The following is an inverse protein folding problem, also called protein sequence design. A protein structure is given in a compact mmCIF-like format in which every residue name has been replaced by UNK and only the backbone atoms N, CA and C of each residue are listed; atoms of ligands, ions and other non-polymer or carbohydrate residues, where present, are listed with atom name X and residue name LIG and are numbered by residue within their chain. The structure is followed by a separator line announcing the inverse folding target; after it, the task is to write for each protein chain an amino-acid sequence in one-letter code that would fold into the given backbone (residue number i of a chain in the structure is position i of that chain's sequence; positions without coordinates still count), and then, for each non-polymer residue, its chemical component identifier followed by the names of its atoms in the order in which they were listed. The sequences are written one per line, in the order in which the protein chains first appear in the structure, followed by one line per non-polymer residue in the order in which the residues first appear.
data_IF_633103692386
#
_entry.id   IF_633103692386
#
_cell.length_a   1.000
_cell.length_b   1.000
_cell.length_c   1.000
_cell.angle_alpha   90.00
_cell.angle_beta   90.00
_cell.angle_gamma   90.00
#
_symmetry.space_group_name_H-M   'P 1'
#
loop_
_entity.id
_entity.type
_entity.pdbx_description
1 polymer ?
#
# COMPACT_ATOMS: atom_id res chain seq x y z
N UNK A 1 -44.06 26.19 -77.59
CA UNK A 1 -42.75 27.32 -78.36
C UNK A 1 -41.83 27.31 -77.30
N UNK A 2 -41.01 26.91 -77.09
CA UNK A 2 -39.34 27.10 -76.09
C UNK A 2 -39.35 26.59 -75.09
N UNK A 3 -38.69 25.65 -75.08
CA UNK A 3 -37.93 24.87 -73.76
C UNK A 3 -36.89 25.75 -73.01
N UNK A 4 -37.25 25.52 -71.85
CA UNK A 4 -36.01 26.34 -70.73
C UNK A 4 -35.78 25.10 -69.96
N UNK A 5 -34.26 24.92 -70.54
CA UNK A 5 -33.61 23.35 -69.74
C UNK A 5 -32.61 24.28 -68.34
N UNK A 6 -33.48 23.63 -67.30
CA UNK A 6 -32.84 24.04 -66.10
C UNK A 6 -31.68 23.24 -65.76
N UNK A 7 -30.36 23.86 -65.77
CA UNK A 7 -29.14 22.77 -65.60
C UNK A 7 -29.24 23.07 -63.85
N UNK A 8 -29.46 21.99 -62.97
CA UNK A 8 -29.34 21.66 -61.52
C UNK A 8 -27.71 21.11 -61.52
N UNK A 9 -26.93 22.03 -60.76
CA UNK A 9 -25.73 21.94 -60.09
C UNK A 9 -25.82 21.22 -59.41
N UNK A 10 -25.39 19.77 -59.05
CA UNK A 10 -25.62 19.07 -57.80
C UNK A 10 -23.79 19.37 -57.09
N UNK A 11 -23.80 20.14 -56.41
CA UNK A 11 -22.92 20.58 -55.31
C UNK A 11 -22.89 19.71 -54.16
N UNK A 12 -22.17 18.37 -54.71
CA UNK A 12 -21.68 17.05 -53.76
C UNK A 12 -20.23 17.84 -52.87
N UNK A 13 -20.77 18.62 -51.94
CA UNK A 13 -20.13 19.30 -50.47
C UNK A 13 -19.53 17.69 -49.55
N UNK A 14 -18.21 17.53 -50.26
CA UNK A 14 -17.15 16.43 -49.45
C UNK A 14 -16.91 16.65 -47.74
N UNK A 15 -17.50 16.77 -47.26
CA UNK A 15 -17.56 16.70 -45.60
C UNK A 15 -16.19 15.73 -45.04
N UNK A 16 -14.70 16.66 -45.43
CA UNK A 16 -13.37 16.10 -44.93
C UNK A 16 -14.02 15.86 -43.21
N UNK A 17 -14.25 14.85 -42.75
CA UNK A 17 -14.24 14.75 -41.26
C UNK A 17 -12.99 14.51 -40.86
N UNK A 18 -12.49 15.62 -39.91
CA UNK A 18 -11.33 15.74 -39.56
C UNK A 18 -11.00 14.83 -38.51
N UNK A 19 -10.68 13.75 -38.44
CA UNK A 19 -10.24 12.50 -37.17
C UNK A 19 -9.51 13.51 -36.10
N UNK A 20 -10.38 13.70 -35.43
CA UNK A 20 -9.18 14.80 -34.40
C UNK A 20 -8.56 13.27 -33.33
N UNK A 21 -7.65 13.16 -33.57
CA UNK A 21 -6.82 12.23 -32.65
C UNK A 21 -7.64 12.10 -31.21
N UNK A 22 -8.01 11.08 -31.04
CA UNK A 22 -8.91 10.93 -29.87
C UNK A 22 -7.51 10.47 -28.65
N UNK A 23 -7.54 11.42 -27.95
CA UNK A 23 -6.28 12.08 -26.86
C UNK A 23 -6.58 11.02 -26.07
N UNK A 24 -6.57 9.92 -26.25
CA UNK A 24 -5.92 8.69 -24.83
C UNK A 24 -5.89 9.42 -23.19
N UNK A 25 -6.95 9.20 -22.66
CA UNK A 25 -6.84 9.56 -21.43
C UNK A 25 -5.50 9.40 -20.66
N UNK A 26 -4.60 10.59 -20.28
CA UNK A 26 -4.02 10.75 -19.87
C UNK A 26 -3.84 9.50 -18.25
N UNK A 27 -3.43 8.77 -18.44
CA UNK A 27 -3.07 7.65 -17.44
C UNK A 27 -3.11 8.43 -16.03
N UNK A 28 -3.77 8.31 -15.11
CA UNK A 28 -4.17 9.41 -13.89
C UNK A 28 -2.65 8.72 -12.99
N UNK A 29 -2.31 9.49 -12.02
CA UNK A 29 -0.93 9.20 -10.97
C UNK A 29 -1.61 8.16 -10.53
N UNK A 30 -0.43 6.85 -10.35
CA UNK A 30 -0.42 5.70 -10.08
C UNK A 30 -0.89 5.62 -8.39
N UNK A 31 -1.44 4.76 -7.82
CA UNK A 31 -2.14 4.93 -7.06
C UNK A 31 -0.91 4.51 -6.00
N UNK A 32 -0.43 4.63 -4.63
CA UNK A 32 0.79 4.49 -4.06
C UNK A 32 0.52 2.80 -3.72
N UNK A 33 1.51 2.26 -3.80
CA UNK A 33 1.70 0.77 -3.63
C UNK A 33 2.40 0.68 -1.99
N UNK A 34 1.63 0.04 -0.95
CA UNK A 34 2.09 -0.08 -0.09
C UNK A 34 1.71 -1.87 0.08
N UNK A 35 2.95 -2.18 1.70
CA UNK A 35 2.38 -3.27 2.10
C UNK A 35 2.51 -3.05 3.87
N UNK A 36 1.04 -3.86 4.43
CA UNK A 36 0.79 -3.60 5.56
C UNK A 36 1.38 -4.84 6.24
N UNK A 37 2.39 -4.57 7.14
CA UNK A 37 3.13 -5.54 8.31
C UNK A 37 2.11 -6.19 9.65
N UNK A 38 2.44 -7.53 9.94
CA UNK A 38 1.27 -7.66 11.01
C UNK A 38 1.70 -6.86 12.13
N UNK A 39 0.95 -6.60 12.96
CA UNK A 39 1.15 -5.59 13.98
C UNK A 39 2.02 -6.45 14.66
N UNK A 40 2.82 -5.23 15.81
CA UNK A 40 3.83 -6.01 17.04
C UNK A 40 2.90 -6.22 17.89
N UNK A 41 2.61 -7.30 18.93
CA UNK A 41 2.03 -7.64 19.93
C UNK A 41 2.50 -8.04 21.14
N UNK A 42 3.96 -7.58 21.50
CA UNK A 42 4.62 -8.39 22.22
C UNK A 42 4.41 -8.24 23.81
N UNK A 43 4.02 -6.46 23.95
CA UNK A 43 3.40 -5.58 24.95
C UNK A 43 2.71 -5.81 25.57
N UNK A 44 1.69 -6.52 24.77
CA UNK A 44 -0.12 -6.92 24.94
C UNK A 44 0.03 -8.85 25.06
N UNK A 45 0.68 -9.29 25.04
CA UNK A 45 0.90 -11.01 24.42
C UNK A 45 1.00 -11.47 26.03
N UNK A 46 0.39 -11.05 27.03
CA UNK A 46 0.13 -11.81 28.22
C UNK A 46 -1.34 -11.56 28.44
N UNK A 47 -1.83 -10.24 28.00
CA UNK A 47 -3.42 -10.17 28.27
C UNK A 47 -4.30 -10.31 27.15
N UNK A 48 -3.49 -10.77 25.87
CA UNK A 48 -4.14 -11.14 24.84
C UNK A 48 -4.51 -13.08 24.97
N UNK A 49 -2.98 -13.51 25.86
CA UNK A 49 -3.58 -14.78 26.17
C UNK A 49 -4.39 -15.57 27.62
N UNK A 50 -4.14 -14.50 28.05
CA UNK A 50 -5.60 -14.21 29.36
C UNK A 50 -6.82 -14.00 28.59
N UNK A 51 -7.03 -13.48 27.61
CA UNK A 51 -8.42 -13.50 27.41
C UNK A 51 -9.08 -14.57 26.40
N UNK A 52 -8.18 -14.95 25.84
CA UNK A 52 -8.47 -15.61 24.70
C UNK A 52 -8.27 -17.77 25.02
N UNK A 53 -7.36 -17.78 26.27
CA UNK A 53 -7.06 -18.69 26.71
C UNK A 53 -5.91 -19.91 26.11
N UNK A 54 -5.57 -18.80 25.00
CA UNK A 54 -4.47 -19.36 24.30
C UNK A 54 -3.41 -18.55 23.55
N UNK A 55 -2.59 -18.84 22.73
CA UNK A 55 -2.22 -17.81 21.80
C UNK A 55 -2.40 -17.51 20.52
N UNK A 56 -2.82 -16.36 20.36
CA UNK A 56 -3.17 -15.77 19.21
C UNK A 56 -2.62 -14.98 18.68
N UNK A 57 -2.09 -14.53 17.30
CA UNK A 57 -2.06 -13.81 16.62
C UNK A 57 -2.73 -12.40 16.07
N UNK A 58 -3.05 -11.59 17.36
CA UNK A 58 -3.68 -10.65 16.95
C UNK A 58 -3.30 -9.81 16.10
N UNK A 59 -2.09 -9.60 16.49
CA UNK A 59 -1.24 -8.77 15.27
C UNK A 59 -1.62 -8.94 13.60
N UNK A 60 -1.73 -10.10 13.11
CA UNK A 60 -2.14 -10.72 12.10
C UNK A 60 -3.63 -9.97 11.97
N UNK A 61 -4.87 -10.53 12.61
CA UNK A 61 -5.79 -10.30 12.84
C UNK A 61 -6.50 -8.63 12.82
N UNK A 62 -5.51 -8.02 13.17
CA UNK A 62 -5.84 -6.44 12.96
C UNK A 62 -5.06 -5.71 12.16
N UNK A 63 -3.71 -6.81 11.55
CA UNK A 63 -3.00 -6.16 9.75
C UNK A 63 -4.45 -6.07 9.07
N UNK A 64 -5.09 -7.11 8.60
CA UNK A 64 -6.10 -7.64 7.97
C UNK A 64 -7.17 -6.63 7.81
N UNK A 65 -7.76 -6.54 9.01
CA UNK A 65 -8.57 -5.80 9.27
C UNK A 65 -8.67 -4.46 8.23
N UNK A 66 -6.85 -3.91 8.63
CA UNK A 66 -6.48 -2.19 8.26
C UNK A 66 -6.19 -2.57 6.45
N UNK A 67 -6.04 -3.51 6.28
CA UNK A 67 -5.63 -3.89 4.51
C UNK A 67 -7.16 -3.77 3.86
N UNK A 68 -8.30 -4.44 4.88
CA UNK A 68 -9.97 -3.98 4.19
C UNK A 68 -10.04 -2.84 4.20
N UNK A 69 -10.05 -2.37 5.43
CA UNK A 69 -10.62 -0.49 5.19
C UNK A 69 -9.59 0.07 4.47
N UNK A 70 -8.19 -0.70 4.00
CA UNK A 70 -7.19 0.60 2.82
C UNK A 70 -7.85 0.21 1.53
N UNK A 71 -8.23 -1.01 1.23
CA UNK A 71 -8.84 -1.64 -0.38
C UNK A 71 -9.88 -0.72 -0.68
N UNK A 72 -10.82 -1.34 0.41
CA UNK A 72 -12.13 -0.45 0.37
C UNK A 72 -12.15 0.76 0.38
N UNK A 73 -11.44 1.76 0.79
CA UNK A 73 -11.08 2.78 0.57
C UNK A 73 -10.63 3.32 -0.96
N UNK A 74 -9.70 2.70 -1.18
CA UNK A 74 -9.22 2.36 -2.81
C UNK A 74 -7.90 3.71 -2.82
N UNK A 75 -7.46 4.19 -2.41
CA UNK A 75 -6.41 5.30 -2.44
C UNK A 75 -5.02 4.92 -2.66
N UNK A 76 -4.63 3.29 -1.92
CA UNK A 76 -3.91 2.85 -2.02
C UNK A 76 -4.32 1.31 -3.29
N UNK A 77 -2.77 0.95 -3.95
CA UNK A 77 -2.70 -0.32 -4.05
C UNK A 77 -2.00 -1.10 -2.68
N UNK A 78 -2.43 -2.17 -2.51
CA UNK A 78 -2.22 -2.83 -1.11
C UNK A 78 -1.44 -4.11 -2.06
N UNK A 79 -0.70 -4.82 -1.40
CA UNK A 79 -0.19 -5.89 -2.07
C UNK A 79 -0.41 -6.96 -1.19
N UNK A 80 -0.51 -7.74 -1.89
CA UNK A 80 -0.90 -9.20 -1.48
C UNK A 80 -0.46 -10.49 -0.37
N UNK A 81 -1.05 -9.93 0.84
CA UNK A 81 -0.12 -11.18 1.75
C UNK A 81 0.26 -12.03 1.54
N UNK A 82 0.51 -13.02 0.78
CA UNK A 82 0.91 -13.92 0.10
C UNK A 82 2.74 -14.10 -0.18
N UNK A 83 2.38 -13.09 -0.92
CA UNK A 83 3.54 -11.97 -1.00
C UNK A 83 4.53 -11.76 -0.54
N UNK A 84 3.79 -10.82 0.46
CA UNK A 84 4.65 -10.70 2.09
C UNK A 84 5.27 -11.84 2.27
N UNK A 85 4.09 -12.77 3.31
CA UNK A 85 4.84 -13.60 4.02
C UNK A 85 5.92 -14.95 3.20
N UNK A 86 5.84 -14.74 1.47
CA UNK A 86 7.21 -15.66 1.32
C UNK A 86 8.39 -14.51 1.39
N UNK A 87 8.38 -13.54 1.51
CA UNK A 87 9.64 -12.60 1.32
C UNK A 87 10.30 -12.72 3.20
N UNK A 88 9.02 -12.29 4.07
CA UNK A 88 9.58 -12.38 5.14
C UNK A 88 10.24 -13.98 5.64
N UNK A 89 9.64 -15.20 5.23
CA UNK A 89 10.01 -16.59 5.71
C UNK A 89 11.51 -16.51 5.02
N UNK A 90 11.42 -15.99 3.40
CA UNK A 90 12.95 -16.29 3.08
C UNK A 90 13.86 -15.14 3.49
N UNK A 91 13.59 -14.16 4.45
CA UNK A 91 14.84 -13.24 4.99
C UNK A 91 14.65 -13.28 6.72
N UNK A 92 14.11 -14.84 7.14
CA UNK A 92 13.93 -15.13 8.65
C UNK A 92 13.43 -13.86 9.50
N UNK A 93 12.74 -13.36 9.02
CA UNK A 93 12.02 -12.15 9.51
C UNK A 93 11.29 -12.53 10.68
N UNK A 94 11.57 -11.38 12.06
CA UNK A 94 10.63 -12.25 13.20
C UNK A 94 10.06 -11.47 14.09
N UNK A 95 9.04 -12.07 14.84
CA UNK A 95 8.00 -11.30 15.54
C UNK A 95 8.70 -9.65 15.99
N UNK A 96 9.78 -9.82 16.50
CA UNK A 96 10.55 -8.58 17.04
C UNK A 96 10.72 -7.31 15.85
N UNK A 97 10.61 -7.85 14.77
CA UNK A 97 10.93 -6.80 13.73
C UNK A 97 10.23 -6.39 12.72
N UNK A 98 8.43 -6.93 13.25
CA UNK A 98 7.70 -6.09 12.54
C UNK A 98 7.44 -5.06 12.85
N UNK A 99 7.84 -4.22 13.95
CA UNK A 99 7.72 -2.33 14.10
C UNK A 99 9.07 -1.80 14.06
N UNK A 100 9.65 -2.62 13.28
CA UNK A 100 11.19 -1.77 12.73
C UNK A 100 11.10 -1.52 11.76
N UNK A 101 11.70 -0.23 10.99
CA UNK A 101 11.41 0.75 10.71
C UNK A 101 12.34 0.81 9.31
N UNK A 102 13.90 0.14 9.51
CA UNK A 102 14.82 0.02 9.06
C UNK A 102 14.66 -1.81 8.17
N UNK A 103 14.25 -2.80 8.98
CA UNK A 103 14.30 -4.26 8.37
C UNK A 103 12.64 -4.08 7.57
N UNK A 104 11.69 -3.28 7.97
CA UNK A 104 10.64 -2.99 6.72
C UNK A 104 11.05 -2.29 5.84
N UNK A 105 11.81 -1.57 5.42
CA UNK A 105 11.60 -1.24 4.45
C UNK A 105 13.14 -1.71 3.47
N UNK A 106 13.78 -2.47 4.03
CA UNK A 106 14.65 -3.53 3.17
C UNK A 106 13.30 -4.46 2.48
N UNK A 107 12.52 -4.82 3.32
CA UNK A 107 11.44 -5.97 2.33
C UNK A 107 10.80 -5.26 1.57
N UNK A 108 10.03 -3.74 1.63
CA UNK A 108 9.54 -2.67 0.85
C UNK A 108 9.96 -2.83 -0.38
N UNK A 109 11.51 -2.83 -0.61
CA UNK A 109 11.75 -2.60 -1.91
C UNK A 109 11.98 -4.06 -2.50
N UNK A 110 12.56 -5.29 -1.82
CA UNK A 110 11.89 -6.36 -2.57
C UNK A 110 10.62 -6.51 -2.85
N UNK A 111 9.38 -6.61 -2.47
CA UNK A 111 7.95 -5.71 -2.74
C UNK A 111 8.15 -4.72 -4.11
N UNK A 112 8.53 -3.93 -3.86
CA UNK A 112 8.56 -3.32 -4.96
C UNK A 112 7.39 -2.39 -5.07
N UNK A 113 7.40 -2.00 -3.16
CA UNK A 113 5.90 -0.88 -3.01
C UNK A 113 6.30 0.70 -2.84
N UNK A 114 5.85 1.42 -2.41
CA UNK A 114 6.40 2.72 -2.39
C UNK A 114 6.63 3.08 -0.74
N UNK A 115 6.34 2.65 0.26
CA UNK A 115 6.04 2.40 1.56
C UNK A 115 5.44 1.43 2.37
N UNK A 116 5.98 1.49 3.43
CA UNK A 116 5.17 0.29 4.67
C UNK A 116 4.42 0.97 5.65
N UNK A 117 3.28 -0.11 6.17
CA UNK A 117 2.82 0.36 7.15
C UNK A 117 3.19 -0.53 8.25
N UNK A 118 4.20 -0.34 9.22
CA UNK A 118 4.30 -1.00 10.38
C UNK A 118 3.75 -0.56 11.67
N UNK A 119 3.08 -1.38 12.58
CA UNK A 119 2.78 -1.04 13.97
C UNK A 119 2.80 -2.11 14.95
N UNK A 120 2.34 -1.23 16.08
CA UNK A 120 2.07 -2.14 17.44
C UNK A 120 0.61 -1.74 17.95
N UNK A 121 -0.01 -2.84 19.10
CA UNK A 121 -0.73 -3.02 19.52
C UNK A 121 0.16 -2.28 21.23
N UNK A 122 -0.12 -1.31 21.73
CA UNK A 122 -0.36 -0.93 22.80
C UNK A 122 -0.72 -1.30 24.21
N UNK A 123 -2.26 -1.65 23.70
CA UNK A 123 -3.24 -1.72 24.68
C UNK A 123 -4.09 -3.32 23.89
N UNK A 124 -4.71 -4.22 24.60
CA UNK A 124 -5.27 -4.87 24.27
C UNK A 124 -6.11 -5.71 25.90
N UNK A 125 -7.55 -5.72 25.94
CA UNK A 125 -8.56 -6.30 26.85
C UNK A 125 -8.64 -5.56 27.71
N UNK A 126 -8.88 -5.56 28.87
CA UNK A 126 -9.90 -5.06 30.07
C UNK A 126 -8.82 -4.24 30.34
N UNK A 127 -9.67 -3.05 30.81
CA UNK A 127 -9.14 -1.58 31.88
C UNK A 127 -9.34 -2.04 33.03
N UNK A 128 -8.94 -3.05 33.61
CA UNK A 128 -8.99 -3.48 35.37
C UNK A 128 -8.77 -2.02 35.94
N UNK A 129 -9.08 -1.46 36.46
CA UNK A 129 -9.12 -0.10 37.53
C UNK A 129 -9.05 -1.39 38.31
N UNK A 130 -8.49 -1.83 38.92
CA UNK A 130 -8.36 -2.44 40.52
C UNK A 130 -8.52 -1.34 41.81
N UNK A 131 -9.38 -0.68 41.45
CA UNK A 131 -9.94 -0.03 42.77
C UNK A 131 -9.34 -0.98 43.84
N UNK A 132 -8.23 -1.27 44.29
CA UNK A 132 -7.70 -2.09 46.08
C UNK A 132 -8.17 -0.96 46.27
N UNK A 133 -9.33 -0.93 47.03
CA UNK A 133 -9.90 -0.68 47.93
C UNK A 133 -8.86 -1.49 49.31
N UNK A 134 -7.59 -1.35 49.11
CA UNK A 134 -7.01 -2.22 50.44
C UNK A 134 -7.18 -0.90 51.36
N UNK A 135 -8.29 -1.79 52.54
CA UNK A 135 -8.25 -1.09 53.35
C UNK A 135 -8.90 -1.94 54.43
N UNK A 136 -8.17 -2.77 55.46
CA UNK A 136 -8.83 -3.03 56.89
C UNK A 136 -10.03 -2.78 57.43
N UNK A 137 -10.42 -4.60 57.08
CA UNK A 137 -11.58 -4.48 57.65
C UNK A 137 -12.63 -5.95 57.13
N UNK A 138 -11.61 -6.98 56.56
CA UNK A 138 -12.80 -7.79 55.45
C UNK A 138 -12.72 -9.08 56.74
N UNK A 139 -13.04 -8.67 57.79
CA UNK A 139 -13.46 -9.84 58.42
C UNK A 139 -14.87 -9.45 59.48
N UNK A 140 -15.80 -10.66 59.10
CA UNK A 140 -17.18 -10.54 60.04
C UNK A 140 -18.29 -9.75 58.85
N UNK A 141 -18.47 -9.98 57.40
CA UNK A 141 -19.85 -9.82 57.64
C UNK A 141 -19.80 -11.10 56.09
N UNK A 142 -20.23 -12.23 56.18
CA UNK A 142 -20.15 -13.39 55.68
C UNK A 142 -21.92 -13.41 56.17
N UNK A 143 -22.59 -13.84 54.73
CA UNK A 143 -23.89 -14.39 54.81
C UNK A 143 -25.21 -13.45 54.59
N UNK A 144 -25.25 -13.00 53.02
CA UNK A 144 -26.87 -12.73 52.98
C UNK A 144 -27.24 -11.54 52.26
N UNK A 145 -26.88 -10.99 51.68
CA UNK A 145 -27.49 -10.52 50.60
C UNK A 145 -26.58 -10.29 49.40
N UNK A 146 -27.55 -10.96 48.44
CA UNK A 146 -27.18 -10.89 47.23
C UNK A 146 -26.71 -9.44 46.76
N UNK A 147 -25.40 -9.36 46.70
CA UNK A 147 -24.92 -7.36 45.59
C UNK A 147 -25.31 -8.39 44.20
N UNK A 148 -26.92 -7.27 43.51
CA UNK A 148 -26.14 -7.07 42.38
C UNK A 148 -25.70 -6.44 41.76
N UNK A 149 -24.28 -6.66 41.94
CA UNK A 149 -23.10 -5.98 41.47
C UNK A 149 -23.05 -5.99 39.97
N UNK A 150 -23.86 -4.96 39.02
CA UNK A 150 -23.40 -4.73 38.10
C UNK A 150 -22.31 -4.77 37.76
N UNK A 151 -21.43 -5.70 36.58
CA UNK A 151 -20.33 -6.36 36.57
C UNK A 151 -20.05 -5.38 34.86
N UNK A 152 -19.84 -3.99 34.57
CA UNK A 152 -19.66 -3.72 33.51
C UNK A 152 -18.30 -3.98 33.00
N UNK A 153 -18.24 -4.80 31.88
CA UNK A 153 -17.01 -5.33 31.03
C UNK A 153 -16.57 -4.10 30.26
N UNK A 154 -15.37 -3.35 30.18
CA UNK A 154 -15.46 -2.56 29.40
C UNK A 154 -13.80 -3.07 28.76
N UNK A 155 -13.79 -2.92 27.67
CA UNK A 155 -12.79 -2.97 26.46
C UNK A 155 -11.93 -2.17 26.01
N UNK A 156 -10.88 -2.20 25.88
CA UNK A 156 -9.98 -1.14 25.32
C UNK A 156 -8.53 -1.60 23.89
N UNK A 157 -8.77 -1.17 22.87
CA UNK A 157 -7.53 -1.44 22.91
C UNK A 157 -6.66 -0.03 22.01
N UNK A 158 -5.66 0.08 21.76
CA UNK A 158 -5.19 1.34 20.91
C UNK A 158 -3.74 0.53 20.35
N UNK A 159 -3.58 1.23 19.13
CA UNK A 159 -3.16 1.07 18.07
C UNK A 159 -2.19 2.22 17.63
N UNK A 160 -0.43 1.67 17.54
CA UNK A 160 0.03 2.66 16.88
C UNK A 160 0.50 2.59 15.75
N UNK A 161 0.33 2.81 14.21
CA UNK A 161 1.05 2.94 12.68
C UNK A 161 2.01 3.47 12.31
N UNK A 162 2.61 3.34 11.76
CA UNK A 162 3.71 4.12 11.23
C UNK A 162 4.01 3.91 9.71
N UNK A 163 4.27 5.16 8.92
CA UNK A 163 4.22 5.01 7.43
C UNK A 163 5.67 5.44 7.11
N UNK A 164 6.19 4.27 6.70
CA UNK A 164 7.74 4.35 6.48
C UNK A 164 7.82 4.30 4.84
N UNK A 165 9.06 4.80 4.85
CA UNK A 165 9.27 5.30 3.23
C UNK A 165 10.46 4.17 3.22
N UNK A 166 10.79 3.47 2.42
CA UNK A 166 11.23 2.34 1.73
C UNK A 166 12.92 2.55 1.28
N UNK A 167 13.12 3.84 0.82
CA UNK A 167 14.13 4.43 0.41
C UNK A 167 15.14 5.14 1.75
N UNK A 168 15.06 5.25 1.87
CA UNK A 168 15.31 6.63 3.37
C UNK A 168 15.15 5.65 4.89
N UNK A 169 13.97 4.55 4.79
CA UNK A 169 13.83 4.37 6.17
C UNK A 169 13.33 5.66 6.73
N UNK A 170 12.67 6.29 6.58
CA UNK A 170 12.36 7.49 7.60
C UNK A 170 10.51 6.89 7.82
N UNK A 171 10.37 7.90 8.95
CA UNK A 171 8.82 7.90 9.46
C UNK A 171 8.47 9.16 8.44
N UNK A 172 7.39 8.89 7.58
CA UNK A 172 6.61 9.97 6.70
C UNK A 172 5.28 10.20 7.64
N UNK A 173 4.69 9.12 8.44
CA UNK A 173 3.36 9.43 9.33
C UNK A 173 2.96 8.91 10.32
N UNK A 174 2.37 8.72 11.19
CA UNK A 174 2.38 8.41 12.54
C UNK A 174 0.81 8.48 12.22
N UNK A 175 0.07 6.86 12.75
CA UNK A 175 -1.42 6.99 13.01
C UNK A 175 -1.87 6.13 14.16
N UNK A 176 -2.49 6.81 14.82
CA UNK A 176 -2.59 6.42 16.46
C UNK A 176 -3.96 5.87 16.14
N UNK A 177 -5.05 4.81 16.78
CA UNK A 177 -5.97 4.68 16.71
C UNK A 177 -6.63 3.82 18.48
N UNK A 178 -7.67 4.31 18.92
CA UNK A 178 -7.72 4.02 20.05
C UNK A 178 -9.82 3.46 20.14
N UNK A 179 -9.22 1.97 20.22
CA UNK A 179 -11.31 1.91 20.29
C UNK A 179 -11.74 1.72 21.92
N UNK A 180 -12.85 1.50 22.24
CA UNK A 180 -13.32 1.68 23.68
C UNK A 180 -14.80 1.14 23.69
N UNK A 181 -15.12 -0.10 24.03
CA UNK A 181 -16.36 -0.71 24.03
C UNK A 181 -16.77 -0.88 25.59
N UNK A 182 -17.74 -1.03 25.95
CA UNK A 182 -18.67 -1.32 27.33
C UNK A 182 -20.01 -1.62 27.19
N UNK A 183 -20.47 -3.04 27.76
CA UNK A 183 -21.32 -3.39 28.22
C UNK A 183 -21.71 -3.93 29.52
N UNK A 184 -22.68 -4.31 30.09
CA UNK A 184 -23.03 -4.96 30.70
C UNK A 184 -23.18 -6.76 30.43
N UNK A 185 -22.06 -7.18 30.94
CA UNK A 185 -21.41 -8.25 30.66
C UNK A 185 -20.63 -8.99 31.73
N UNK A 186 -20.48 -10.08 31.81
CA UNK A 186 -19.45 -10.91 32.32
C UNK A 186 -18.12 -11.29 31.92
N UNK A 187 -18.85 -11.14 30.56
CA UNK A 187 -16.90 -11.40 29.67
C UNK A 187 -16.98 -10.59 28.27
N UNK A 188 -15.33 -9.82 27.81
CA UNK A 188 -15.63 -9.41 26.83
C UNK A 188 -15.80 -10.21 25.50
N UNK A 189 -15.62 -11.70 25.55
CA UNK A 189 -15.90 -12.17 24.57
C UNK A 189 -17.92 -12.91 24.81
N UNK A 190 -18.31 -12.05 24.80
CA UNK A 190 -20.09 -12.39 25.24
C UNK A 190 -20.18 -13.47 26.27
N UNK A 191 -21.42 -13.60 26.51
CA UNK A 191 -21.59 -14.56 27.83
C UNK A 191 -21.64 -15.93 27.91
N UNK A 192 -21.04 -16.76 28.53
CA UNK A 192 -21.40 -17.77 28.68
C UNK A 192 -21.13 -19.46 28.04
N UNK A 193 -20.50 -19.12 26.66
CA UNK A 193 -19.72 -20.29 25.84
C UNK A 193 -18.38 -19.71 25.63
N UNK A 194 -17.73 -21.26 25.33
CA UNK A 194 -16.62 -21.38 25.33
C UNK A 194 -16.10 -21.39 23.56
N UNK A 195 -15.55 -19.89 23.16
CA UNK A 195 -15.14 -19.37 22.01
C UNK A 195 -15.14 -20.57 21.10
N UNK A 196 -15.93 -21.66 20.55
CA UNK A 196 -15.34 -22.55 19.50
C UNK A 196 -14.79 -22.22 18.42
N UNK A 197 -14.79 -20.88 17.87
CA UNK A 197 -14.22 -20.04 16.89
C UNK A 197 -13.00 -20.34 16.64
N UNK A 198 -12.08 -20.65 17.48
CA UNK A 198 -10.70 -20.76 16.90
C UNK A 198 -9.89 -21.84 17.22
N UNK A 199 -10.36 -22.69 16.02
CA UNK A 199 -9.70 -23.68 15.51
C UNK A 199 -8.21 -23.63 15.51
N UNK A 200 -7.14 -23.79 15.95
CA UNK A 200 -5.54 -24.01 15.10
C UNK A 200 -5.06 -22.30 15.07
N UNK A 201 -5.50 -21.72 16.30
CA UNK A 201 -4.49 -20.17 16.35
C UNK A 201 -4.84 -18.98 15.52
N UNK A 202 -5.80 -19.77 14.89
CA UNK A 202 -6.10 -18.29 13.87
C UNK A 202 -7.38 -17.67 14.26
N UNK A 203 -7.86 -15.84 15.13
CA UNK A 203 -8.62 -15.87 15.35
C UNK A 203 -9.18 -15.01 13.95
N UNK A 204 -10.41 -15.23 13.40
CA UNK A 204 -10.78 -14.12 12.49
C UNK A 204 -11.65 -13.04 12.79
N UNK A 205 -10.90 -12.53 12.92
CA UNK A 205 -11.30 -10.85 13.57
C UNK A 205 -12.03 -9.93 12.50
N UNK A 206 -11.93 -10.54 10.90
CA UNK A 206 -13.33 -10.22 10.49
C UNK A 206 -14.45 -10.75 10.21
N UNK A 207 -14.84 -11.80 11.39
CA UNK A 207 -16.24 -12.66 11.63
C UNK A 207 -17.04 -11.79 11.55
N UNK A 208 -18.46 -11.77 11.93
CA UNK A 208 -19.51 -10.51 12.52
C UNK A 208 -19.50 -11.43 13.69
N UNK A 209 -19.31 -12.78 14.23
CA UNK A 209 -19.13 -13.25 16.07
C UNK A 209 -18.45 -12.23 16.35
N UNK A 210 -17.11 -12.31 15.93
CA UNK A 210 -15.78 -12.23 16.83
C UNK A 210 -15.92 -10.18 17.25
N UNK A 211 -16.77 -9.50 15.87
CA UNK A 211 -17.24 -8.05 15.49
C UNK A 211 -17.83 -7.82 16.52
N UNK A 212 -19.43 -8.65 16.98
CA UNK A 212 -20.47 -8.28 18.26
C UNK A 212 -20.12 -8.41 19.13
N UNK A 213 -18.32 -9.34 19.46
CA UNK A 213 -18.00 -8.81 20.98
C UNK A 213 -17.31 -7.90 20.85
N UNK A 214 -17.66 -7.30 22.74
CA UNK A 214 -17.18 -5.76 23.60
C UNK A 214 -15.93 -6.16 22.76
N UNK A 215 -14.18 -6.61 22.99
CA UNK A 215 -13.01 -6.99 22.54
C UNK A 215 -13.39 -6.66 21.05
N UNK A 216 -14.04 -7.17 20.34
CA UNK A 216 -14.34 -6.95 18.54
C UNK A 216 -14.81 -5.94 18.40
N UNK A 217 -15.49 -5.00 18.70
CA UNK A 217 -16.08 -3.72 18.97
C UNK A 217 -15.07 -2.66 18.96
N UNK A 218 -14.07 -2.82 20.15
CA UNK A 218 -13.27 -1.88 20.50
C UNK A 218 -11.71 -1.84 19.23
N UNK A 219 -11.56 -3.25 18.86
CA UNK A 219 -10.85 -3.76 17.92
C UNK A 219 -11.42 -2.68 16.53
N UNK A 220 -12.59 -2.84 16.15
CA UNK A 220 -12.79 -2.46 15.42
C UNK A 220 -13.17 -1.17 15.04
N UNK A 221 -13.11 -0.37 15.98
CA UNK A 221 -13.11 1.62 16.25
C UNK A 221 -11.58 2.31 16.39
N UNK A 222 -11.03 1.26 16.91
CA UNK A 222 -9.03 1.37 16.79
C UNK A 222 -8.59 1.25 15.02
N UNK A 223 -9.12 0.36 14.48
CA UNK A 223 -8.84 -0.02 13.47
C UNK A 223 -8.87 0.95 12.61
N UNK A 224 -10.22 1.29 12.46
CA UNK A 224 -10.85 2.09 11.81
C UNK A 224 -10.33 4.03 11.81
N UNK A 225 -10.06 4.30 13.33
CA UNK A 225 -9.47 5.48 13.55
C UNK A 225 -8.24 5.78 12.76
N UNK A 226 -7.52 4.53 12.71
CA UNK A 226 -6.02 3.98 12.39
C UNK A 226 -5.88 4.28 10.96
N UNK A 227 -7.03 3.58 10.57
CA UNK A 227 -6.87 3.48 8.54
C UNK A 227 -7.32 5.01 8.12
N UNK A 228 -8.18 5.83 8.79
CA UNK A 228 -8.55 7.28 8.50
C UNK A 228 -7.13 7.81 8.48
N UNK A 229 -6.30 7.96 9.26
CA UNK A 229 -4.89 8.31 9.93
C UNK A 229 -4.07 8.05 8.43
N UNK A 230 -3.84 6.81 8.09
CA UNK A 230 -2.81 6.23 7.33
C UNK A 230 -3.56 6.39 5.92
N UNK A 231 -4.78 6.54 5.86
CA UNK A 231 -5.36 7.04 4.81
C UNK A 231 -4.65 8.25 3.98
N UNK A 232 -5.16 9.44 4.97
CA UNK A 232 -4.78 10.57 4.90
C UNK A 232 -3.63 10.89 5.14
N UNK A 233 -2.44 10.21 5.20
CA UNK A 233 -0.70 9.77 5.34
C UNK A 233 -0.25 10.15 3.65
N UNK A 234 -1.36 9.20 2.57
CA UNK A 234 -0.71 9.30 1.58
C UNK A 234 -0.28 10.35 1.07
N UNK A 235 -0.34 11.98 1.19
CA UNK A 235 -0.15 12.83 0.61
C UNK A 235 1.29 12.99 1.23
N UNK A 236 1.84 12.33 2.12
CA UNK A 236 3.49 12.33 2.52
C UNK A 236 3.87 11.52 1.74
N UNK A 237 3.85 10.21 1.11
CA UNK A 237 4.55 9.90 0.25
C UNK A 237 4.49 10.25 -1.09
N UNK A 238 6.10 10.59 -1.38
CA UNK A 238 6.66 11.35 -2.35
C UNK A 238 6.09 10.24 -3.35
N UNK A 239 5.39 10.49 -5.11
CA UNK A 239 5.13 9.91 -6.35
C UNK A 239 6.78 8.94 -6.22
N UNK A 240 6.74 8.28 -6.57
CA UNK A 240 8.11 7.65 -7.18
C UNK A 240 7.80 7.35 -8.71
N UNK A 241 8.46 8.27 -9.53
CA UNK A 241 8.91 7.93 -11.01
C UNK A 241 9.48 6.40 -10.82
N UNK A 242 9.13 5.44 -11.85
CA UNK A 242 9.97 4.13 -11.90
C UNK A 242 11.06 5.26 -13.18
N UNK A 243 12.26 4.99 -12.50
CA UNK A 243 12.88 5.84 -13.46
C UNK A 243 13.49 4.72 -14.39
N UNK A 244 12.96 4.41 -15.68
CA UNK A 244 13.68 3.73 -16.74
C UNK A 244 14.64 3.99 -17.31
N UNK A 245 15.61 3.09 -17.23
CA UNK A 245 17.19 3.44 -18.11
C UNK A 245 17.11 2.36 -19.10
N UNK A 246 16.87 2.20 -20.20
CA UNK A 246 17.63 1.90 -21.21
C UNK A 246 18.63 2.53 -22.73
N UNK A 247 18.63 1.55 -23.73
CA UNK A 247 19.04 2.23 -24.73
C UNK A 247 17.98 1.91 -26.12
N UNK A 248 17.97 2.58 -27.12
CA UNK A 248 17.73 2.35 -28.17
C UNK A 248 18.38 1.02 -28.93
N UNK A 249 17.95 -0.45 -29.25
CA UNK A 249 18.15 -1.51 -29.72
C UNK A 249 18.38 -1.84 -31.37
N UNK A 250 16.91 -0.37 -31.81
CA UNK A 250 17.26 -0.45 -33.41
C UNK A 250 16.16 0.50 -33.43
N UNK A 251 16.31 0.79 -35.25
CA UNK A 251 15.31 2.28 -35.64
C UNK A 251 14.81 1.04 -36.95
N UNK A 252 13.69 0.70 -37.19
CA UNK A 252 13.15 0.30 -38.23
C UNK A 252 11.57 0.41 -38.08
N UNK A 253 11.49 1.16 -39.36
CA UNK A 253 10.16 1.27 -40.49
C UNK A 253 9.21 2.57 -39.27
N UNK A 254 9.90 3.21 -38.72
CA UNK A 254 9.37 3.90 -37.94
C UNK A 254 9.04 3.61 -36.32
N UNK A 255 9.43 2.46 -36.38
CA UNK A 255 9.00 1.64 -34.89
C UNK A 255 10.55 1.86 -34.31
N UNK A 256 10.75 2.11 -32.61
CA UNK A 256 11.85 2.15 -32.21
C UNK A 256 11.70 1.13 -31.39
N UNK A 257 12.58 -0.06 -31.13
CA UNK A 257 13.09 -1.21 -30.51
C UNK A 257 13.59 -0.26 -28.96
N UNK A 258 13.19 -1.14 -27.93
CA UNK A 258 14.34 -0.21 -26.42
C UNK A 258 14.57 -2.20 -25.89
N UNK A 259 15.93 -2.11 -25.28
CA UNK A 259 15.91 -3.32 -24.82
C UNK A 259 15.93 -3.31 -23.07
N UNK A 260 14.72 -2.66 -22.85
CA UNK A 260 14.01 -2.31 -21.54
C UNK A 260 12.49 -3.08 -21.70
N UNK A 261 12.06 -3.60 -20.74
CA UNK A 261 10.86 -4.03 -21.29
C UNK A 261 9.81 -4.45 -19.67
N UNK A 262 9.26 -4.90 -19.73
CA UNK A 262 8.01 -5.05 -18.01
C UNK A 262 8.96 -5.30 -16.97
N UNK A 263 9.66 -6.04 -17.45
CA UNK A 263 10.75 -6.28 -16.24
C UNK A 263 11.55 -5.23 -15.65
N UNK A 264 11.82 -4.22 -16.02
CA UNK A 264 11.99 -3.25 -15.68
C UNK A 264 11.42 -1.71 -15.62
N UNK A 265 10.24 -2.59 -15.52
CA UNK A 265 8.81 -1.08 -15.15
C UNK A 265 8.28 -0.60 -16.47
N UNK A 266 8.41 -0.78 -17.65
CA UNK A 266 8.00 -0.47 -18.71
C UNK A 266 6.75 -0.81 -19.26
N UNK A 267 5.74 0.23 -19.44
CA UNK A 267 4.66 -0.37 -19.64
C UNK A 267 4.13 0.55 -20.89
N UNK A 268 2.91 -0.14 -21.39
CA UNK A 268 2.36 0.55 -22.79
C UNK A 268 1.96 1.85 -22.36
N UNK A 269 1.82 2.84 -22.92
CA UNK A 269 1.60 4.01 -22.67
C UNK A 269 2.74 5.03 -22.76
N UNK A 270 3.49 4.67 -21.75
CA UNK A 270 5.03 5.02 -20.83
C UNK A 270 5.37 6.05 -22.17
N UNK A 271 5.87 7.69 -21.72
CA UNK A 271 7.10 8.09 -22.86
C UNK A 271 7.96 8.15 -22.11
N UNK A 272 9.11 8.54 -23.09
CA UNK A 272 10.79 7.89 -22.17
C UNK A 272 11.14 9.36 -23.49
N UNK A 273 12.12 9.79 -22.38
CA UNK A 273 13.08 11.06 -23.12
C UNK A 273 13.93 10.08 -23.55
N UNK A 274 14.66 10.03 -25.74
CA UNK A 274 15.30 9.76 -25.59
C UNK A 274 16.78 10.67 -25.25
N UNK A 275 17.80 10.69 -25.27
CA UNK A 275 19.08 11.04 -25.21
C UNK A 275 20.16 10.62 -25.96
N UNK A 276 21.52 11.59 -26.25
CA UNK A 276 22.33 11.06 -27.09
C UNK A 276 23.15 11.32 -26.17
N UNK A 277 24.30 10.60 -25.99
CA UNK A 277 25.61 11.27 -25.02
C UNK A 277 26.42 11.65 -25.87
N UNK A 278 26.79 12.70 -25.70
CA UNK A 278 27.71 13.70 -26.57
C UNK A 278 29.20 13.74 -26.14
N UNK A 279 29.19 13.70 -24.88
CA UNK A 279 30.90 13.63 -24.17
C UNK A 279 30.78 12.86 -23.14
N UNK A 280 31.53 12.34 -22.92
CA UNK A 280 31.57 11.32 -21.43
C UNK A 280 33.39 12.18 -20.99
N UNK A 281 32.72 12.34 -19.47
CA UNK A 281 33.87 12.79 -18.22
C UNK A 281 34.36 11.77 -17.85
N UNK A 282 35.98 11.72 -17.51
CA UNK A 282 36.43 10.30 -16.84
C UNK A 282 37.22 10.63 -16.21
N UNK A 283 37.31 10.40 -14.71
CA UNK A 283 38.16 10.76 -13.63
C UNK A 283 39.59 10.42 -13.76
N UNK A 284 40.87 11.58 -13.61
CA UNK A 284 42.20 11.58 -14.14
C UNK A 284 43.04 10.68 -13.39
N UNK A 285 42.27 10.31 -12.16
CA UNK A 285 43.26 8.95 -11.65
C UNK A 285 42.70 7.63 -11.71
N UNK A 286 41.35 7.49 -12.01
CA UNK A 286 41.18 6.08 -11.57
C UNK A 286 40.53 5.87 -13.86
N UNK A 287 40.64 6.78 -14.45
CA UNK A 287 39.73 6.44 -15.79
C UNK A 287 38.05 6.26 -15.79
N UNK A 288 37.94 6.01 -14.55
CA UNK A 288 35.84 5.80 -14.65
C UNK A 288 35.29 6.72 -15.21
N UNK A 289 34.31 6.57 -16.17
CA UNK A 289 33.24 7.54 -16.30
C UNK A 289 32.77 7.93 -14.80
N UNK A 290 32.88 9.24 -14.78
CA UNK A 290 32.00 10.38 -13.64
C UNK A 290 30.73 11.32 -14.13
N UNK A 291 31.29 11.43 -15.13
CA UNK A 291 30.09 12.24 -15.59
C UNK A 291 29.74 11.66 -17.44
N UNK A 292 28.46 11.51 -17.71
CA UNK A 292 28.10 11.72 -19.16
C UNK A 292 27.37 13.18 -19.00
N UNK A 293 27.76 13.71 -20.29
CA UNK A 293 26.70 15.23 -20.79
C UNK A 293 25.84 14.47 -22.41
N UNK A 294 24.52 14.39 -22.15
CA UNK A 294 23.79 14.30 -22.42
C UNK A 294 22.98 15.49 -23.48
N UNK A 295 22.56 15.16 -24.86
CA UNK A 295 21.40 16.26 -25.23
C UNK A 295 20.16 14.97 -25.65
N UNK A 296 18.98 15.85 -25.13
CA UNK A 296 17.85 15.54 -25.69
C UNK A 296 17.40 15.32 -27.20
N UNK A 297 17.36 14.38 -27.55
CA UNK A 297 16.66 14.19 -29.33
C UNK A 297 15.37 14.64 -29.64
N UNK A 298 14.08 13.42 -28.53
CA UNK A 298 13.19 13.48 -28.70
C UNK A 298 12.71 13.13 -27.41
N UNK A 299 11.01 12.65 -27.86
CA UNK A 299 10.15 11.74 -26.69
C UNK A 299 9.69 10.70 -27.77
N UNK A 300 10.04 9.32 -26.99
CA UNK A 300 8.93 8.17 -27.62
C UNK A 300 7.64 7.79 -27.03
N UNK A 301 7.24 7.19 -27.30
CA UNK A 301 5.77 6.62 -26.61
C UNK A 301 5.86 5.01 -26.37
N UNK A 302 6.08 4.70 -26.05
CA UNK A 302 5.45 3.12 -25.65
C UNK A 302 4.42 2.15 -26.46
N UNK A 303 4.36 1.58 -27.20
CA UNK A 303 3.13 0.95 -27.97
C UNK A 303 2.82 -0.59 -27.30
N UNK A 304 3.88 -0.96 -27.01
CA UNK A 304 4.12 -2.97 -27.24
C UNK A 304 5.15 -2.89 -26.35
N UNK A 305 4.89 -4.00 -25.01
CA UNK A 305 5.89 -4.25 -23.87
C UNK A 305 5.91 -5.94 -24.31
N UNK A 306 7.32 -6.43 -23.98
CA UNK A 306 7.33 -7.83 -23.44
C UNK A 306 8.45 -7.53 -22.37
N UNK A 307 8.92 -9.29 -21.81
CA UNK A 307 9.35 -9.00 -20.50
C UNK A 307 11.17 -8.30 -20.68
N UNK A 308 11.41 -8.09 -21.76
CA UNK A 308 13.50 -7.41 -21.52
C UNK A 308 13.10 -6.62 -22.74
N UNK A 309 11.83 -6.27 -23.55
CA UNK A 309 12.31 -5.59 -24.46
C UNK A 309 10.74 -4.61 -24.78
N UNK A 310 10.77 -3.79 -25.65
CA UNK A 310 9.07 -2.62 -25.77
C UNK A 310 10.06 -2.14 -27.46
N UNK A 311 8.13 -2.07 -27.89
CA UNK A 311 8.45 -1.33 -28.96
C UNK A 311 7.79 0.02 -28.63
N UNK A 312 8.21 1.12 -29.09
CA UNK A 312 7.90 2.61 -29.17
C UNK A 312 7.56 3.41 -30.44
N UNK A 313 6.93 4.30 -30.60
CA UNK A 313 6.75 4.93 -31.87
C UNK A 313 7.19 6.75 -30.76
N UNK A 314 7.38 7.55 -32.33
CA UNK A 314 7.91 8.58 -31.88
C UNK A 314 6.87 9.56 -31.57
N UNK A 315 7.08 10.19 -30.71
CA UNK A 315 6.24 11.58 -30.06
C UNK A 315 6.48 13.26 -30.74
N UNK A 316 7.83 13.07 -30.48
CA UNK A 316 8.44 14.60 -30.80
C UNK A 316 10.19 14.02 -31.23
N UNK A 317 10.75 15.00 -31.78
CA UNK A 317 12.31 14.52 -32.34
C UNK A 317 12.78 13.77 -33.49
N UNK A 318 13.54 13.89 -33.91
CA UNK A 318 14.10 13.45 -35.07
C UNK A 318 15.48 12.17 -35.11
N UNK A 319 15.71 11.77 -35.52
CA UNK A 319 17.43 11.31 -35.91
C UNK A 319 18.37 10.21 -34.88
N UNK A 320 16.85 9.38 -34.52
CA UNK A 320 17.03 8.68 -33.47
C UNK A 320 17.52 7.66 -33.72
N UNK A 321 19.46 6.78 -33.25
CA UNK A 321 20.21 5.99 -33.66
C UNK A 321 19.79 4.58 -32.57
N UNK A 322 20.57 3.39 -32.58
CA UNK A 322 20.39 2.59 -32.17
C UNK A 322 22.11 3.14 -31.24
N UNK A 323 21.40 2.71 -29.68
CA UNK A 323 22.75 3.33 -28.78
C UNK A 323 22.16 4.12 -27.84
N UNK A 324 20.63 5.41 -28.77
CA UNK A 324 20.53 6.56 -27.92
C UNK A 324 19.91 6.15 -26.34
N UNK A 325 20.13 6.47 -25.39
CA UNK A 325 19.74 6.13 -24.08
C UNK A 325 17.97 7.14 -24.36
N UNK A 326 17.61 5.95 -23.30
CA UNK A 326 15.94 6.14 -23.07
C UNK A 326 15.79 6.41 -21.83
N UNK A 327 15.55 7.03 -20.81
CA UNK A 327 14.97 7.58 -19.84
C UNK A 327 13.78 7.76 -19.98
N UNK A 328 13.02 7.72 -18.29
CA UNK A 328 11.49 8.44 -17.79
C UNK A 328 11.46 9.91 -18.34
N UNK A 329 10.35 10.24 -18.53
CA UNK A 329 10.02 11.66 -18.90
C UNK A 329 9.69 12.20 -16.84
N UNK A 330 10.90 13.19 -16.08
CA UNK A 330 10.81 13.41 -14.90
C UNK A 330 9.80 14.07 -15.47
N UNK A 331 8.46 14.31 -14.73
CA UNK A 331 7.72 14.83 -13.78
C UNK A 331 7.54 15.91 -13.34
#
# INVERSE_FOLDING_TARGET
MRKVISLAALLLLFSVAAAYPQQAPAAGPRKKRVAIFDFDYATVHSDVAALFGQDVDVGKGISDLLVTYLVKDGSYSVIERKALDKIMAEQNFSNSDRANPTSAAKIGKLLGVDAIVVGSITQFGNETKNLNLGGVGGGLIGHGLGGFGHKNSKAIVALTARIVDIDTGEILAVAEGKGESQRESTSLLGGGGSWHGFGGGNADFGSSDFQQTIIGEAVKAAVEQTSTQVIAGKEKLVTRTVVVEGLIAAVDGGQIILNVGGKAGVKVGDQLNVERVTREIKDPASGKVIRRIATTVGVVKVTDVDDISAVATTVSGTGFKTGDAVRTVAQ
#
